data_IF_114946563942
#
_entry.id   IF_114946563942
#
_cell.length_a   1.000
_cell.length_b   1.000
_cell.length_c   1.000
_cell.angle_alpha   90.00
_cell.angle_beta   90.00
_cell.angle_gamma   90.00
#
_symmetry.space_group_name_H-M   'P 1'
#
loop_
_entity.id
_entity.type
_entity.pdbx_description
1 polymer ?
#
# COMPACT_ATOMS: atom_id res chain seq x y z
N UNK A 1 -19.24 -12.50 -13.60
CA UNK A 1 -19.34 -11.49 -12.44
C UNK A 1 -18.52 -10.20 -12.89
N UNK A 2 -17.41 -10.06 -13.25
CA UNK A 2 -16.85 -8.89 -14.02
C UNK A 2 -18.22 -7.75 -14.73
N UNK A 3 -18.44 -8.58 -15.69
CA UNK A 3 -19.54 -7.88 -16.84
C UNK A 3 -21.17 -7.76 -15.59
N UNK A 4 -20.92 -8.47 -14.90
CA UNK A 4 -22.19 -7.93 -14.50
C UNK A 4 -21.85 -6.13 -13.26
N UNK A 5 -20.64 -5.95 -12.50
CA UNK A 5 -20.13 -5.11 -12.11
C UNK A 5 -20.31 -3.89 -13.08
N UNK A 6 -19.84 -4.18 -14.21
CA UNK A 6 -19.68 -3.11 -15.03
C UNK A 6 -21.15 -2.62 -15.64
N UNK A 7 -22.19 -3.14 -15.66
CA UNK A 7 -23.85 -3.05 -16.05
C UNK A 7 -24.61 -2.24 -15.20
N UNK A 8 -23.95 -2.56 -13.86
CA UNK A 8 -24.37 -1.56 -12.59
C UNK A 8 -23.91 -0.55 -11.97
N UNK A 9 -22.59 -0.20 -13.03
CA UNK A 9 -21.95 1.21 -12.70
C UNK A 9 -21.45 0.47 -11.20
N UNK A 10 -21.11 -0.18 -10.39
CA UNK A 10 -20.58 -0.23 -9.37
C UNK A 10 -19.32 -1.32 -9.44
N UNK A 11 -18.31 -0.57 -9.47
CA UNK A 11 -16.98 -1.04 -9.33
C UNK A 11 -16.85 -1.10 -8.10
N UNK A 12 -16.67 -2.30 -7.51
CA UNK A 12 -16.14 -2.61 -5.67
C UNK A 12 -14.83 -2.58 -5.92
N UNK A 13 -14.25 -2.36 -4.74
CA UNK A 13 -12.84 -2.64 -4.28
C UNK A 13 -12.19 -3.61 -4.62
N UNK A 14 -12.61 -4.88 -4.41
CA UNK A 14 -12.26 -6.23 -4.86
C UNK A 14 -12.34 -6.13 -6.37
N UNK A 15 -12.65 -5.83 -6.83
CA UNK A 15 -12.42 -5.54 -8.92
C UNK A 15 -10.87 -4.88 -8.89
N UNK A 16 -11.18 -3.92 -8.48
CA UNK A 16 -10.06 -3.10 -8.19
C UNK A 16 -8.54 -3.37 -8.38
N UNK A 17 -8.87 -3.99 -6.83
CA UNK A 17 -7.83 -4.76 -6.34
C UNK A 17 -7.21 -5.93 -6.94
N UNK A 18 -8.16 -7.20 -7.10
CA UNK A 18 -8.00 -8.05 -8.28
C UNK A 18 -7.09 -7.41 -9.98
N UNK A 19 -7.80 -6.37 -10.68
CA UNK A 19 -7.12 -5.68 -11.30
C UNK A 19 -5.88 -5.62 -11.31
N UNK A 20 -5.02 -5.13 -10.26
CA UNK A 20 -3.62 -5.19 -9.93
C UNK A 20 -2.76 -5.94 -9.55
N UNK A 21 -3.44 -6.83 -8.41
CA UNK A 21 -2.78 -7.51 -7.36
C UNK A 21 -4.36 -8.34 -6.94
N UNK A 22 -3.86 -9.76 -7.42
CA UNK A 22 -4.63 -10.90 -6.96
C UNK A 22 -5.15 -11.20 -5.51
N UNK A 23 -5.80 -10.93 -5.13
CA UNK A 23 -5.98 -11.49 -3.62
C UNK A 23 -6.26 -12.62 -2.93
N UNK A 24 -5.61 -12.99 -2.04
CA UNK A 24 -5.29 -14.00 -1.39
C UNK A 24 -3.93 -14.63 -1.91
N UNK A 25 -3.10 -14.06 -2.36
CA UNK A 25 -1.74 -14.71 -2.92
C UNK A 25 -0.74 -14.14 -2.21
N UNK A 26 0.22 -15.26 -2.47
CA UNK A 26 1.82 -14.77 -1.73
C UNK A 26 3.17 -14.81 -2.66
N UNK A 27 2.18 -14.33 -3.65
CA UNK A 27 3.05 -14.12 -5.12
C UNK A 27 2.85 -13.14 -6.01
N UNK A 28 4.10 -12.24 -6.23
CA UNK A 28 4.21 -11.37 -7.12
C UNK A 28 4.36 -11.89 -8.10
N UNK A 29 3.63 -13.05 -8.94
CA UNK A 29 4.02 -13.26 -10.10
C UNK A 29 3.53 -12.45 -11.52
N UNK A 30 3.55 -12.35 -12.44
CA UNK A 30 3.51 -11.47 -13.40
C UNK A 30 2.09 -11.85 -13.97
N UNK A 31 1.35 -13.18 -13.83
CA UNK A 31 0.43 -13.63 -13.86
C UNK A 31 -0.96 -13.43 -12.70
N UNK A 32 -0.19 -12.50 -11.47
CA UNK A 32 -1.11 -12.55 -10.65
C UNK A 32 -0.92 -11.38 -10.18
N UNK A 33 -0.09 -10.03 -10.53
CA UNK A 33 0.24 -8.72 -10.44
C UNK A 33 0.55 -7.90 -11.41
N UNK A 34 -0.15 -6.66 -11.41
CA UNK A 34 0.06 -5.60 -12.53
C UNK A 34 0.57 -4.67 -11.54
N UNK A 35 1.22 -4.79 -10.47
CA UNK A 35 2.27 -3.78 -10.17
C UNK A 35 2.65 -3.04 -10.70
N UNK A 36 3.31 -3.18 -11.39
CA UNK A 36 3.94 -1.99 -12.76
C UNK A 36 2.89 -0.66 -12.89
N UNK A 37 1.97 -0.70 -12.68
CA UNK A 37 0.61 0.39 -12.99
C UNK A 37 1.01 0.94 -12.49
N UNK A 38 1.53 0.98 -10.82
CA UNK A 38 2.57 1.81 -9.76
C UNK A 38 3.97 2.21 -9.75
N UNK A 39 4.75 1.19 -9.99
CA UNK A 39 6.02 1.40 -10.41
C UNK A 39 6.54 0.42 -11.11
N UNK A 40 7.40 0.86 -12.24
CA UNK A 40 8.34 -0.42 -13.30
C UNK A 40 8.56 -1.33 -12.53
N UNK A 41 9.26 -0.73 -10.93
CA UNK A 41 10.08 -1.46 -10.13
C UNK A 41 9.78 -2.65 -9.51
N UNK A 42 8.41 -2.70 -9.17
CA UNK A 42 7.05 -3.25 -8.14
C UNK A 42 7.31 -4.51 -8.35
N UNK A 43 7.56 -4.87 -10.10
CA UNK A 43 7.00 -6.00 -10.47
C UNK A 43 8.10 -7.45 -10.08
N UNK A 44 9.36 -7.04 -9.68
CA UNK A 44 10.69 -7.38 -9.34
C UNK A 44 10.47 -8.21 -7.53
N UNK A 45 9.70 -6.94 -7.59
CA UNK A 45 9.67 -7.37 -5.55
C UNK A 45 9.20 -8.24 -5.20
N UNK A 46 9.21 -9.40 -4.09
CA UNK A 46 8.31 -10.31 -3.78
C UNK A 46 7.10 -9.51 -2.80
N UNK A 47 5.83 -9.91 -2.67
CA UNK A 47 4.77 -9.67 -1.70
C UNK A 47 3.71 -10.47 -1.40
N UNK A 48 2.65 -10.04 -1.28
CA UNK A 48 1.59 -10.49 -1.23
C UNK A 48 0.19 -9.91 -1.03
N UNK A 49 -0.95 -10.40 -1.13
CA UNK A 49 -1.85 -9.57 -1.40
C UNK A 49 -3.04 -10.29 -0.15
N UNK A 50 -3.58 -9.62 0.57
CA UNK A 50 -4.74 -9.29 1.01
C UNK A 50 -4.77 -10.75 2.29
N UNK A 51 -3.45 -10.66 2.78
CA UNK A 51 -2.77 -11.54 3.95
C UNK A 51 -2.97 -11.28 5.05
N UNK A 52 -3.21 -11.58 6.15
CA UNK A 52 -2.83 -11.11 7.97
C UNK A 52 -1.28 -10.29 8.10
N UNK A 53 -1.23 -9.58 8.75
CA UNK A 53 0.34 -9.65 9.33
C UNK A 53 1.06 -10.81 9.34
N UNK A 54 0.33 -11.14 10.58
CA UNK A 54 0.87 -12.78 11.28
C UNK A 54 0.89 -14.02 9.90
N UNK A 55 0.20 -13.78 9.13
CA UNK A 55 0.48 -15.19 7.90
C UNK A 55 1.34 -14.65 6.85
N UNK A 56 1.69 -13.51 7.03
CA UNK A 56 2.92 -13.00 5.28
C UNK A 56 3.88 -13.84 6.02
N UNK A 57 4.66 -14.29 5.23
CA UNK A 57 6.09 -14.91 4.91
C UNK A 57 6.99 -14.03 4.00
N UNK A 58 8.22 -13.97 4.31
CA UNK A 58 9.15 -13.25 3.70
C UNK A 58 10.26 -14.12 3.62
N UNK A 59 10.72 -14.55 2.68
CA UNK A 59 11.79 -15.54 2.87
C UNK A 59 11.44 -16.70 3.04
N UNK A 60 10.04 -17.05 3.26
CA UNK A 60 10.07 -18.27 4.03
C UNK A 60 10.35 -18.05 5.63
N UNK A 61 10.25 -16.90 6.10
CA UNK A 61 10.43 -16.76 7.63
C UNK A 61 9.17 -15.18 7.64
N UNK A 62 8.22 -15.89 8.99
CA UNK A 62 7.19 -15.32 9.34
C UNK A 62 7.18 -13.86 9.63
N UNK A 63 6.82 -12.58 8.62
CA UNK A 63 6.67 -11.12 8.94
C UNK A 63 6.73 -11.14 10.31
N UNK A 64 5.94 -11.37 11.38
CA UNK A 64 5.61 -10.82 12.62
C UNK A 64 6.84 -11.88 13.30
N UNK A 65 7.21 -11.28 14.18
CA UNK A 65 8.22 -12.07 15.69
C UNK A 65 7.14 -13.00 15.86
N UNK A 66 7.95 -14.28 16.41
CA UNK A 66 7.24 -15.75 17.08
C UNK A 66 7.03 -15.74 18.40
N UNK A 67 8.47 -14.93 19.04
CA UNK A 67 8.35 -15.11 20.92
C UNK A 67 8.20 -13.43 20.83
N UNK A 68 6.91 -13.13 20.82
CA UNK A 68 6.23 -11.64 21.32
C UNK A 68 6.00 -11.64 23.11
N UNK A 69 6.45 -10.86 23.54
CA UNK A 69 6.04 -10.81 24.88
C UNK A 69 4.58 -10.47 24.88
N UNK A 70 4.25 -10.46 26.36
CA UNK A 70 2.77 -10.02 26.67
C UNK A 70 2.87 -8.27 26.29
N UNK A 71 3.83 -7.55 26.78
CA UNK A 71 3.55 -6.32 26.34
C UNK A 71 2.92 -6.19 24.56
N UNK A 72 4.09 -6.74 23.59
CA UNK A 72 3.61 -6.85 22.61
C UNK A 72 2.77 -7.16 21.76
N UNK A 73 2.40 -8.35 21.93
CA UNK A 73 0.83 -9.21 22.46
C UNK A 73 -0.27 -8.12 22.45
N UNK A 74 -0.03 -7.46 23.66
CA UNK A 74 -1.04 -6.85 24.08
C UNK A 74 -1.08 -5.37 23.02
N UNK A 75 -0.14 -4.91 22.88
CA UNK A 75 -0.15 -3.79 21.65
C UNK A 75 -0.96 -4.45 20.19
N UNK A 76 -0.10 -5.64 19.40
CA UNK A 76 -0.83 -5.74 18.76
C UNK A 76 -2.58 -6.43 18.91
N UNK A 77 -3.13 -6.98 20.01
CA UNK A 77 -4.11 -7.26 20.34
C UNK A 77 -5.07 -5.36 20.25
N UNK A 78 -4.35 -4.35 20.57
CA UNK A 78 -5.02 -2.99 20.78
C UNK A 78 -5.26 -2.54 19.40
N UNK A 79 -4.36 -2.71 18.64
CA UNK A 79 -4.42 -2.15 16.74
C UNK A 79 -5.80 -2.90 16.16
N UNK A 80 -6.17 -3.89 17.02
CA UNK A 80 -7.67 -4.79 16.46
C UNK A 80 -9.16 -4.08 16.95
N UNK A 81 -8.92 -3.36 17.85
CA UNK A 81 -10.24 -2.83 18.70
C UNK A 81 -10.13 -1.49 17.74
N UNK A 82 -9.32 -0.69 17.22
CA UNK A 82 -9.60 0.73 16.55
C UNK A 82 -10.17 0.01 15.18
N UNK A 83 -10.76 -1.09 14.94
CA UNK A 83 -11.57 -1.09 13.89
C UNK A 83 -11.07 -1.43 12.29
N UNK A 84 -9.98 -1.57 12.45
CA UNK A 84 -9.00 -2.36 11.54
C UNK A 84 -8.45 -3.86 11.38
N UNK A 85 -9.15 -4.08 9.80
CA UNK A 85 -8.26 -5.38 9.41
C UNK A 85 -6.83 -5.31 9.37
N UNK A 86 -6.45 -6.31 9.94
CA UNK A 86 -4.68 -6.46 9.47
C UNK A 86 -4.38 -6.61 9.04
N UNK A 87 -4.72 -6.29 7.67
CA UNK A 87 -4.63 -6.90 6.44
C UNK A 87 -4.13 -6.02 5.41
N UNK A 88 -3.45 -5.36 5.20
CA UNK A 88 -2.93 -4.41 3.97
C UNK A 88 -3.68 -5.26 2.73
N UNK A 89 -3.80 -4.54 2.08
CA UNK A 89 -4.42 -4.52 0.53
C UNK A 89 -3.27 -5.67 0.00
N UNK A 90 -2.12 -4.74 -0.11
CA UNK A 90 -1.03 -5.64 -0.77
C UNK A 90 0.25 -5.25 0.08
N UNK A 91 1.11 -6.15 0.30
CA UNK A 91 2.15 -5.36 0.90
C UNK A 91 3.34 -6.21 0.40
N UNK A 92 4.43 -5.54 -0.02
CA UNK A 92 5.89 -5.81 -1.17
C UNK A 92 6.91 -5.33 -0.33
N UNK A 93 7.44 -6.16 -0.01
CA UNK A 93 8.85 -6.48 0.60
C UNK A 93 10.23 -6.53 -0.05
N UNK A 94 10.56 -5.22 -0.96
CA UNK A 94 12.04 -5.40 -1.42
C UNK A 94 13.02 -5.44 -0.57
N UNK A 95 14.07 -6.35 -0.79
CA UNK A 95 15.17 -6.43 0.11
C UNK A 95 15.86 -4.77 0.51
N UNK A 96 16.72 -4.50 1.44
CA UNK A 96 17.03 -3.71 1.81
C UNK A 96 16.81 -2.62 2.67
N UNK A 97 16.09 -3.20 4.08
CA UNK A 97 15.09 -2.80 5.01
C UNK A 97 14.09 -1.83 4.89
N UNK A 98 13.46 -1.80 3.55
CA UNK A 98 12.33 -1.11 2.73
C UNK A 98 11.01 -1.81 2.81
N UNK A 99 9.54 -1.55 3.21
CA UNK A 99 8.44 -2.25 3.24
C UNK A 99 7.69 -1.30 2.35
N UNK A 100 6.62 -1.57 1.14
CA UNK A 100 5.46 -1.17 0.72
C UNK A 100 4.74 -1.41 0.92
N UNK A 101 3.57 -0.22 0.99
CA UNK A 101 1.85 -0.80 2.03
C UNK A 101 0.96 -0.35 1.15
N UNK A 102 0.29 -0.99 0.40
CA UNK A 102 -0.95 -0.26 -0.62
C UNK A 102 -2.47 -0.57 0.05
N UNK A 103 -3.65 0.56 -0.13
CA UNK A 103 -4.68 0.03 0.40
C UNK A 103 -5.23 0.94 -0.37
N UNK A 104 -6.17 0.39 -1.22
CA UNK A 104 -7.59 0.31 -1.79
C UNK A 104 -8.68 0.89 -1.17
N UNK A 105 -9.15 1.55 -1.85
CA UNK A 105 -10.71 2.50 -0.95
C UNK A 105 -11.66 2.08 -2.69
N UNK A 106 -12.76 1.67 -2.54
CA UNK A 106 -14.11 1.89 -3.20
C UNK A 106 -13.93 2.63 -3.87
N UNK A 107 -14.12 3.58 -5.26
CA UNK A 107 -14.40 4.87 -6.02
C UNK A 107 -15.01 5.60 -5.23
N UNK A 108 -16.47 5.53 -4.52
CA UNK A 108 -17.18 6.40 -3.98
C UNK A 108 -16.42 6.54 -2.39
N UNK A 109 -15.55 5.93 -1.75
CA UNK A 109 -15.23 6.27 -0.32
C UNK A 109 -14.62 7.81 -0.47
N UNK A 110 -14.49 8.15 0.68
CA UNK A 110 -13.90 9.24 0.59
C UNK A 110 -12.62 8.91 1.59
N UNK A 111 -11.33 8.94 0.89
CA UNK A 111 -9.55 8.71 0.99
C UNK A 111 -9.61 9.35 2.31
N UNK A 112 -9.99 10.59 2.36
CA UNK A 112 -9.04 11.73 3.34
C UNK A 112 -9.09 10.58 4.70
N UNK A 113 -10.40 9.99 5.22
CA UNK A 113 -11.06 9.41 6.58
C UNK A 113 -9.96 8.05 6.10
N UNK A 114 -9.31 7.93 5.66
CA UNK A 114 -8.58 6.77 5.34
C UNK A 114 -6.95 6.75 5.90
N UNK A 115 -6.24 7.99 5.74
CA UNK A 115 -4.94 8.06 5.75
C UNK A 115 -3.97 7.46 7.22
N UNK A 116 -4.91 7.44 8.06
CA UNK A 116 -4.17 6.56 9.21
C UNK A 116 -4.15 5.32 8.93
N UNK A 117 -4.74 4.52 8.38
CA UNK A 117 -4.94 3.13 7.96
C UNK A 117 -3.02 2.66 7.47
N UNK A 118 -2.46 3.43 6.95
CA UNK A 118 -0.80 3.18 6.20
C UNK A 118 -0.42 3.10 7.14
N UNK A 119 -0.10 4.44 8.04
CA UNK A 119 0.54 5.00 9.26
C UNK A 119 0.64 3.49 10.40
N UNK A 120 -0.90 2.88 10.57
CA UNK A 120 -0.79 1.72 11.50
C UNK A 120 -0.07 0.51 11.16
N UNK A 121 -0.34 0.55 9.82
CA UNK A 121 0.56 -0.49 8.99
C UNK A 121 2.00 -0.46 9.66
N UNK A 122 2.60 0.87 9.12
CA UNK A 122 3.76 1.03 9.04
C UNK A 122 4.39 0.70 10.72
N UNK A 123 3.63 1.42 12.05
CA UNK A 123 3.97 1.75 13.43
C UNK A 123 4.04 -0.19 13.44
N UNK A 124 2.59 -1.04 13.22
CA UNK A 124 2.65 -2.83 13.25
C UNK A 124 4.15 -3.17 13.06
N UNK A 125 4.35 -2.84 12.16
CA UNK A 125 5.41 -3.73 10.95
C UNK A 125 6.54 -3.16 11.91
N UNK A 126 7.02 -1.90 12.25
CA UNK A 126 8.10 -1.53 12.62
C UNK A 126 8.40 -1.93 14.07
N UNK A 127 7.46 -2.04 14.76
CA UNK A 127 7.47 -3.13 15.99
C UNK A 127 7.48 -4.20 15.95
N UNK A 128 6.89 -4.35 15.52
CA UNK A 128 6.82 -6.07 15.46
C UNK A 128 7.05 -7.01 14.67
N UNK A 129 7.52 -6.61 13.81
CA UNK A 129 7.87 -7.42 12.13
C UNK A 129 9.57 -8.37 13.27
N UNK A 130 9.96 -9.12 12.93
CA UNK A 130 11.15 -10.13 13.09
C UNK A 130 11.82 -9.00 13.10
N UNK A 131 12.83 -8.68 14.06
CA UNK A 131 14.30 -7.86 13.63
C UNK A 131 15.37 -8.15 12.75
N UNK A 132 15.84 -9.22 12.35
CA UNK A 132 16.41 -10.04 11.07
C UNK A 132 16.27 -8.80 9.45
N UNK A 133 14.68 -8.40 9.45
CA UNK A 133 14.02 -7.76 8.21
C UNK A 133 15.08 -6.50 8.56
N UNK A 134 15.06 -5.82 9.15
CA UNK A 134 15.49 -4.47 9.21
C UNK A 134 14.91 -3.35 8.20
N UNK A 135 13.84 -3.32 8.77
CA UNK A 135 12.57 -2.52 8.13
C UNK A 135 13.00 -1.03 8.84
N UNK A 136 13.05 -0.15 8.55
CA UNK A 136 13.14 1.40 8.54
C UNK A 136 12.61 2.44 7.44
N UNK A 137 12.27 1.65 6.35
CA UNK A 137 11.62 2.72 5.21
C UNK A 137 10.40 2.03 4.71
N UNK A 138 9.35 3.04 4.67
CA UNK A 138 8.06 2.70 4.48
C UNK A 138 7.24 3.57 3.72
N UNK A 139 6.84 2.77 2.13
CA UNK A 139 6.38 3.49 1.56
C UNK A 139 4.89 2.91 1.46
N UNK A 140 4.13 4.12 1.71
CA UNK A 140 2.28 3.55 1.58
C UNK A 140 1.62 4.50 0.04
N UNK A 141 0.97 3.57 -0.34
CA UNK A 141 0.01 3.85 -1.48
C UNK A 141 -1.57 3.94 -0.73
N UNK A 142 -2.41 5.02 -0.56
CA UNK A 142 -3.78 5.42 -0.68
C UNK A 142 -4.37 5.52 -1.71
N UNK A 143 -4.86 4.18 -2.23
CA UNK A 143 -5.45 4.41 -4.05
C UNK A 143 -7.02 4.76 -4.06
N UNK A 144 -7.71 5.49 -4.60
CA UNK A 144 -9.24 5.45 -4.33
C UNK A 144 -9.53 6.58 -5.53
N UNK A 145 -11.12 7.33 -5.78
CA UNK A 145 -10.91 7.98 -6.93
C UNK A 145 -11.95 9.21 -6.17
N UNK A 146 -12.67 9.21 -4.82
CA UNK A 146 -12.95 10.45 -4.35
C UNK A 146 -11.95 10.93 -3.83
N UNK A 147 -11.07 11.61 -3.71
CA UNK A 147 -9.85 12.43 -3.27
C UNK A 147 -10.30 13.89 -3.10
N UNK A 148 -10.59 14.88 -2.05
CA UNK A 148 -10.65 15.75 -1.74
C UNK A 148 -9.26 16.51 -0.88
N UNK A 149 -8.53 17.40 -2.04
CA UNK A 149 -7.24 17.47 -1.53
C UNK A 149 -7.24 18.67 -0.42
N UNK A 150 -8.23 19.29 -0.07
CA UNK A 150 -8.58 20.44 0.89
C UNK A 150 -8.93 19.75 2.33
N UNK A 151 -9.50 18.89 2.25
CA UNK A 151 -10.35 18.07 3.11
C UNK A 151 -8.83 17.48 3.81
N UNK A 152 -8.18 17.05 3.10
CA UNK A 152 -6.89 16.12 3.46
C UNK A 152 -5.69 17.00 3.76
N UNK A 153 -5.30 18.33 3.10
CA UNK A 153 -4.79 19.30 4.07
C UNK A 153 -5.44 19.76 4.73
N UNK A 154 -6.69 19.65 5.47
CA UNK A 154 -7.12 20.16 6.69
C UNK A 154 -6.84 19.27 7.94
N UNK A 155 -6.77 17.91 7.36
CA UNK A 155 -6.35 17.03 8.44
C UNK A 155 -5.01 17.17 8.51
N UNK A 156 -4.31 16.75 7.46
CA UNK A 156 -2.57 16.77 7.47
C UNK A 156 -2.39 17.93 6.59
N UNK A 157 -1.53 18.95 7.16
CA UNK A 157 -1.12 19.80 6.44
C UNK A 157 0.16 19.96 5.83
N UNK A 158 0.53 18.64 6.33
CA UNK A 158 2.13 18.29 5.77
C UNK A 158 2.25 17.57 4.30
N UNK A 159 0.67 17.36 3.87
CA UNK A 159 0.37 16.64 2.33
C UNK A 159 0.93 18.15 1.47
N UNK A 160 1.85 17.56 0.42
CA UNK A 160 1.89 18.24 -0.70
C UNK A 160 1.60 17.70 -1.92
N UNK A 161 0.91 18.82 -3.36
CA UNK A 161 0.93 18.40 -4.79
C UNK A 161 1.75 17.96 -5.10
N UNK A 162 1.41 16.99 -6.32
CA UNK A 162 2.07 16.47 -7.20
C UNK A 162 1.95 16.82 -8.93
N UNK A 163 1.42 18.22 -8.66
CA UNK A 163 0.30 18.75 -10.21
C UNK A 163 0.80 18.15 -11.32
N UNK A 164 2.21 17.60 -11.69
CA UNK A 164 2.08 17.15 -12.97
C UNK A 164 1.95 15.80 -13.12
N UNK A 165 2.02 15.22 -12.13
CA UNK A 165 1.82 13.58 -12.28
C UNK A 165 0.88 12.89 -11.03
N UNK A 166 -0.69 14.03 -11.08
CA UNK A 166 -1.38 13.53 -10.64
C UNK A 166 -1.55 13.07 -9.28
N UNK A 167 -0.77 13.20 -8.27
CA UNK A 167 -1.32 12.68 -6.82
C UNK A 167 -0.80 14.12 -5.81
N UNK A 168 -0.90 13.22 -4.53
CA UNK A 168 -0.77 14.15 -3.48
C UNK A 168 0.10 13.06 -2.54
N UNK A 169 1.10 14.02 -2.26
CA UNK A 169 2.11 12.96 -1.25
C UNK A 169 2.55 13.82 -0.03
N UNK A 170 2.49 12.46 1.24
CA UNK A 170 3.23 13.19 2.22
C UNK A 170 4.99 12.70 2.25
N UNK A 171 6.00 13.66 2.22
CA UNK A 171 7.39 13.47 1.89
C UNK A 171 8.10 12.03 3.25
N UNK A 172 7.29 12.65 4.53
CA UNK A 172 8.11 12.08 5.79
C UNK A 172 7.09 11.76 6.94
N UNK A 173 6.82 11.21 7.59
CA UNK A 173 6.43 10.98 8.74
C UNK A 173 6.82 9.93 9.71
N UNK A 174 7.20 10.38 10.93
CA UNK A 174 8.45 9.28 11.45
C UNK A 174 7.34 7.99 11.93
N UNK A 175 7.59 7.36 12.10
CA UNK A 175 7.46 6.27 12.63
C UNK A 175 8.18 5.88 14.08
N UNK A 176 7.34 5.97 14.85
CA UNK A 176 7.62 5.78 16.70
C UNK A 176 8.13 4.13 16.83
N UNK A 177 9.74 4.13 17.35
CA UNK A 177 9.80 2.85 17.73
C UNK A 177 9.20 2.34 19.29
N UNK A 178 8.97 1.27 19.32
CA UNK A 178 8.86 0.57 20.95
C UNK A 178 9.54 -0.40 20.92
N UNK A 179 9.53 -0.65 22.03
CA UNK A 179 10.54 -2.42 21.89
C UNK A 179 11.49 -2.44 22.20
N UNK A 180 12.09 -1.03 22.40
CA UNK A 180 13.84 -1.24 21.82
C UNK A 180 14.13 -1.01 20.33
N UNK A 181 13.13 -1.07 19.23
CA UNK A 181 13.25 -0.97 18.04
C UNK A 181 13.94 0.74 18.20
N UNK A 182 14.32 0.64 16.63
CA UNK A 182 14.57 2.20 16.29
C UNK A 182 13.65 2.65 15.18
N UNK A 183 13.39 3.98 15.33
CA UNK A 183 12.48 5.03 14.96
C UNK A 183 12.61 4.86 12.91
N UNK A 184 11.34 4.53 12.55
CA UNK A 184 11.18 4.22 11.03
C UNK A 184 10.59 5.75 10.56
N UNK A 185 10.38 5.88 9.04
CA UNK A 185 10.03 6.95 8.21
C UNK A 185 9.10 5.83 7.04
N UNK A 186 7.91 7.27 6.89
CA UNK A 186 6.96 6.81 6.14
C UNK A 186 7.09 7.68 5.01
N UNK A 187 6.89 7.49 3.98
CA UNK A 187 6.38 8.18 3.15
C UNK A 187 5.05 7.76 2.15
N UNK A 188 4.48 8.89 2.18
CA UNK A 188 3.00 8.21 2.02
C UNK A 188 2.17 8.97 0.31
N UNK A 189 1.88 8.49 -0.62
CA UNK A 189 0.83 9.11 -1.80
C UNK A 189 -0.21 8.69 -1.90
N UNK A 190 -1.01 9.55 -2.01
CA UNK A 190 -2.40 9.48 -2.57
C UNK A 190 -2.92 9.49 -3.61
N UNK A 191 -3.47 8.67 -4.54
CA UNK A 191 -3.65 8.91 -6.13
C UNK A 191 -5.00 8.08 -6.35
N UNK A 192 -5.62 8.87 -7.47
CA UNK A 192 -6.68 8.73 -8.53
C UNK A 192 -6.55 6.84 -8.90
N UNK A 193 -7.32 6.06 -9.24
CA UNK A 193 -7.44 4.90 -10.10
C UNK A 193 -7.30 6.07 -11.38
N UNK A 194 -8.31 6.99 -11.73
CA UNK A 194 -7.92 7.46 -12.98
C UNK A 194 -6.30 7.86 -13.32
N UNK A 195 -5.37 8.30 -12.58
CA UNK A 195 -4.42 8.86 -12.34
C UNK A 195 -3.15 7.97 -12.82
N UNK A 196 -3.56 6.62 -11.93
CA UNK A 196 -2.84 5.17 -12.21
C UNK A 196 -2.78 5.10 -13.57
N UNK A 197 -4.17 5.08 -14.23
CA UNK A 197 -3.98 4.86 -15.70
C UNK A 197 -3.59 5.40 -16.71
N UNK A 198 -4.13 7.17 -16.65
CA UNK A 198 -2.99 7.43 -17.73
C UNK A 198 -1.90 7.40 -17.21
N UNK A 199 -1.19 7.58 -16.13
CA UNK A 199 -0.10 7.59 -15.78
C UNK A 199 1.18 6.43 -16.95
N UNK A 200 0.36 4.95 -16.42
CA UNK A 200 1.05 4.24 -17.37
C UNK A 200 0.32 4.09 -18.57
N UNK A 201 -0.72 4.80 -19.61
CA UNK A 201 -0.97 4.54 -20.46
C UNK A 201 0.15 5.67 -21.30
N UNK A 202 0.47 6.92 -20.65
CA UNK A 202 1.44 7.51 -21.09
C UNK A 202 2.84 7.12 -21.38
N UNK A 203 3.53 6.39 -20.43
CA UNK A 203 4.08 5.54 -20.41
C UNK A 203 4.84 4.66 -21.48
N UNK A 204 3.51 3.66 -21.61
CA UNK A 204 3.24 2.91 -22.88
C UNK A 204 3.79 3.71 -24.07
N UNK A 205 2.90 4.55 -24.62
CA UNK A 205 2.62 5.45 -25.58
C UNK A 205 4.06 6.11 -25.57
N UNK A 206 4.82 6.55 -25.30
CA UNK A 206 5.91 7.04 -25.36
C UNK A 206 6.79 5.84 -26.16
N UNK A 207 7.19 4.69 -25.45
CA UNK A 207 7.11 3.61 -25.93
C UNK A 207 7.21 2.96 -27.15
N UNK A 208 5.51 2.71 -27.60
CA UNK A 208 5.34 2.44 -28.87
C UNK A 208 5.44 3.66 -29.98
N UNK A 209 5.46 4.58 -29.62
CA UNK A 209 5.40 6.03 -30.97
C UNK A 209 7.14 5.72 -31.38
N UNK A 210 7.93 5.33 -30.16
CA UNK A 210 9.45 5.12 -30.49
C UNK A 210 9.50 3.89 -31.36
N UNK A 211 9.08 2.63 -31.09
CA UNK A 211 9.28 1.60 -32.21
C UNK A 211 8.19 1.52 -33.12
N UNK A 212 7.13 2.58 -33.54
CA UNK A 212 5.98 3.14 -35.27
C UNK A 212 7.09 4.16 -35.40
N UNK A 213 8.33 4.53 -34.64
CA UNK A 213 8.81 5.73 -35.85
C UNK A 213 8.16 6.70 -35.82
N UNK A 214 7.41 7.08 -35.27
CA UNK A 214 6.58 8.41 -34.58
C UNK A 214 7.56 9.62 -33.80
#
# INVERSE_FOLDING_TARGET
EKENAVKTGTINEDVLHNLIFRQKSANNAPENSDMWLLNDEYIYFSGTSDLELKEIEVGGKKLLKQDMTDEENAYLVKARHDGGKRRPDIFLFPKEGRCIIVEFKAPHVDVANHLHQINRYARLINNLSDPSFGFCKYYGYLIGENIDIEEIRDSDPYFQEAPNLGYIFKPFLPVSAKFGRKDGSLYTEVIKYSDILERAKHRNQIFLDKLDGK
#
